data_IF_457853366916
#
_entry.id   IF_457853366916
#
_cell.length_a   1.000
_cell.length_b   1.000
_cell.length_c   1.000
_cell.angle_alpha   90.00
_cell.angle_beta   90.00
_cell.angle_gamma   90.00
#
_symmetry.space_group_name_H-M   'P 1'
#
loop_
_entity.id
_entity.type
_entity.pdbx_description
1 polymer ?
#
# COMPACT_ATOMS: atom_id res chain seq x y z
N UNK A 1 25.32 -31.30 24.23
CA UNK A 1 23.68 -30.73 23.60
C UNK A 1 23.36 -29.46 23.61
N UNK A 2 24.15 -28.51 24.28
CA UNK A 2 24.04 -27.10 24.37
C UNK A 2 24.74 -26.29 23.24
N UNK A 3 26.18 -27.17 22.54
CA UNK A 3 26.06 -26.73 21.49
C UNK A 3 25.57 -27.04 19.71
N UNK A 4 24.87 -27.91 19.97
CA UNK A 4 23.58 -27.91 18.84
C UNK A 4 22.69 -27.39 19.02
N UNK A 5 22.11 -26.97 20.01
CA UNK A 5 21.08 -26.34 20.09
C UNK A 5 21.58 -25.02 19.96
N UNK A 6 22.63 -24.54 20.30
CA UNK A 6 22.78 -22.88 20.18
C UNK A 6 23.12 -22.96 18.69
N UNK A 7 23.97 -23.61 17.90
CA UNK A 7 23.90 -23.87 16.84
C UNK A 7 22.39 -23.93 15.60
N UNK A 8 21.76 -24.75 15.95
CA UNK A 8 20.46 -25.04 15.45
C UNK A 8 19.70 -23.08 15.79
N UNK A 9 19.86 -22.52 16.82
CA UNK A 9 19.12 -21.30 17.00
C UNK A 9 19.89 -20.00 16.00
N UNK A 10 21.28 -20.55 15.71
CA UNK A 10 21.51 -19.34 15.09
C UNK A 10 21.22 -19.75 13.43
N UNK A 11 21.37 -20.96 12.93
CA UNK A 11 20.81 -20.99 11.89
C UNK A 11 19.14 -20.55 11.85
N UNK A 12 18.78 -21.37 12.59
CA UNK A 12 17.13 -20.58 12.70
C UNK A 12 16.91 -18.85 12.93
N UNK A 13 17.61 -18.47 13.30
CA UNK A 13 17.49 -16.78 13.47
C UNK A 13 18.36 -16.26 12.29
N UNK A 14 19.33 -16.75 11.39
CA UNK A 14 19.35 -16.24 10.53
C UNK A 14 18.46 -16.57 9.03
N UNK A 15 18.27 -17.93 8.76
CA UNK A 15 17.09 -18.16 8.02
C UNK A 15 15.70 -17.06 8.58
N UNK A 16 15.57 -16.40 9.63
CA UNK A 16 14.84 -16.06 9.40
C UNK A 16 14.89 -14.25 9.41
N UNK A 17 16.04 -13.70 9.33
CA UNK A 17 16.12 -12.79 9.02
C UNK A 17 16.62 -12.37 7.22
N UNK A 18 16.80 -13.89 7.09
CA UNK A 18 17.06 -13.71 5.42
C UNK A 18 15.51 -13.50 5.09
N UNK A 19 15.02 -14.23 5.22
CA UNK A 19 13.43 -14.21 4.70
C UNK A 19 12.61 -12.49 5.23
N UNK A 20 12.87 -12.56 6.29
CA UNK A 20 12.39 -10.97 6.67
C UNK A 20 13.36 -9.61 5.61
N UNK A 21 14.70 -9.63 5.29
CA UNK A 21 15.44 -9.15 4.36
C UNK A 21 15.04 -9.01 2.79
N UNK A 22 14.41 -10.23 2.64
CA UNK A 22 13.87 -10.62 0.95
C UNK A 22 12.53 -9.54 1.26
N UNK A 23 11.89 -9.75 1.88
CA UNK A 23 10.00 -8.80 2.35
C UNK A 23 10.60 -7.72 2.26
N UNK A 24 11.38 -7.26 3.08
CA UNK A 24 11.83 -5.64 3.57
C UNK A 24 12.39 -5.20 1.69
N UNK A 25 13.20 -5.83 1.49
CA UNK A 25 13.92 -5.48 0.06
C UNK A 25 12.66 -5.44 -0.93
N UNK A 26 11.95 -6.39 -1.39
CA UNK A 26 10.91 -6.13 -2.35
C UNK A 26 9.87 -5.69 -2.40
N UNK A 27 9.55 -5.78 -0.89
CA UNK A 27 8.57 -4.98 -0.45
C UNK A 27 7.20 -4.59 -1.18
N UNK A 28 6.54 -5.85 -1.47
CA UNK A 28 5.73 -5.63 -2.60
C UNK A 28 4.13 -4.64 -2.41
N UNK A 29 4.30 -4.45 -0.87
CA UNK A 29 2.79 -3.78 -0.10
C UNK A 29 3.51 -2.37 0.32
N UNK A 30 4.46 -1.60 -0.16
CA UNK A 30 5.28 -0.62 -0.05
C UNK A 30 5.24 -0.05 1.67
N UNK A 31 5.25 -1.11 2.42
CA UNK A 31 5.26 -0.93 3.97
C UNK A 31 6.26 0.15 4.46
N UNK A 32 7.50 -0.35 3.59
CA UNK A 32 8.92 0.19 4.27
C UNK A 32 8.97 1.31 3.72
N UNK A 33 9.06 1.02 2.14
CA UNK A 33 9.69 2.10 1.04
C UNK A 33 8.81 2.18 -0.40
N UNK A 34 8.89 3.13 -1.18
CA UNK A 34 8.52 3.25 -2.41
C UNK A 34 9.14 1.73 -3.44
N UNK A 35 8.83 1.67 -4.47
CA UNK A 35 9.39 1.02 -5.61
C UNK A 35 10.76 0.85 -5.44
N UNK A 36 11.66 -0.24 -5.52
CA UNK A 36 13.39 -0.44 -5.76
C UNK A 36 13.47 0.67 -7.41
N UNK A 37 14.40 1.56 -7.51
CA UNK A 37 15.31 1.99 -8.72
C UNK A 37 14.83 0.86 -10.04
N UNK A 38 14.32 1.50 -10.91
CA UNK A 38 13.93 1.18 -11.40
C UNK A 38 12.84 0.30 -12.07
N UNK A 39 12.34 0.13 -11.03
CA UNK A 39 10.92 -1.15 -10.82
C UNK A 39 9.45 -0.30 -11.21
N UNK A 40 8.62 -0.86 -12.03
CA UNK A 40 7.07 0.07 -11.46
C UNK A 40 6.34 -0.92 -10.41
N UNK A 41 5.70 0.57 -10.02
CA UNK A 41 4.73 -0.20 -8.94
C UNK A 41 3.55 -1.02 -9.62
N UNK A 42 3.14 -2.10 -8.82
CA UNK A 42 2.39 -3.27 -9.31
C UNK A 42 1.31 -3.17 -8.14
N UNK A 43 0.03 -2.49 -8.47
CA UNK A 43 -1.42 -2.70 -7.70
C UNK A 43 -2.05 -3.42 -8.00
N UNK A 44 -1.97 -4.37 -6.84
CA UNK A 44 -2.95 -5.31 -7.42
C UNK A 44 -3.93 -6.11 -5.91
N UNK A 45 -3.98 -5.33 -4.97
CA UNK A 45 -4.12 -6.06 -3.57
C UNK A 45 -3.76 -4.34 -2.84
N UNK A 46 -5.27 -3.50 -2.89
CA UNK A 46 -5.85 -1.89 -2.67
C UNK A 46 -5.71 -2.18 -1.41
N UNK A 47 -6.71 -2.75 -0.74
CA UNK A 47 -6.30 -2.90 0.97
C UNK A 47 -4.81 -2.97 1.25
N UNK A 48 -3.86 -3.64 1.33
CA UNK A 48 -2.74 -4.20 1.03
C UNK A 48 -1.80 -2.83 1.14
N UNK A 49 -2.04 -2.23 -0.11
CA UNK A 49 -1.13 -1.56 -0.82
C UNK A 49 -1.45 -0.25 -0.80
N UNK A 50 -2.90 0.36 -0.73
CA UNK A 50 -2.93 1.64 -0.26
C UNK A 50 -2.24 2.48 0.42
N UNK A 51 -1.96 2.49 2.32
CA UNK A 51 -1.79 2.82 2.77
C UNK A 51 -0.03 3.25 2.82
N UNK A 52 0.74 1.95 2.14
CA UNK A 52 1.80 2.44 1.88
C UNK A 52 2.42 3.04 0.86
N UNK A 53 1.38 2.73 0.05
CA UNK A 53 1.98 4.26 -1.33
C UNK A 53 1.25 5.23 -0.86
N UNK A 54 0.82 5.93 0.29
CA UNK A 54 -0.05 7.43 0.71
C UNK A 54 1.65 7.02 1.64
N UNK A 55 2.16 6.85 2.46
CA UNK A 55 3.42 6.45 3.15
C UNK A 55 4.72 7.04 2.69
N UNK A 56 4.55 6.19 1.50
CA UNK A 56 6.25 6.15 1.10
C UNK A 56 6.01 6.56 -0.57
N UNK A 57 5.34 7.04 -1.29
CA UNK A 57 5.31 7.42 -2.62
C UNK A 57 5.60 9.06 -2.83
N UNK A 58 5.96 9.71 -3.60
CA UNK A 58 6.41 11.18 -3.76
C UNK A 58 5.39 11.51 -4.68
N UNK A 59 4.28 12.21 -4.09
CA UNK A 59 3.15 13.36 -4.68
C UNK A 59 3.08 14.43 -3.95
N UNK A 60 2.29 15.56 -4.98
CA UNK A 60 1.71 16.66 -4.02
C UNK A 60 0.07 16.88 -4.03
N UNK A 61 -0.40 15.77 -4.95
CA UNK A 61 -1.83 15.93 -4.59
C UNK A 61 -2.92 14.29 -4.26
N UNK A 62 -3.58 14.24 -3.95
CA UNK A 62 -4.30 12.99 -3.52
C UNK A 62 -5.45 12.96 -4.23
N UNK A 63 -6.04 11.59 -5.02
CA UNK A 63 -7.19 11.63 -5.28
C UNK A 63 -8.03 10.40 -4.54
N UNK A 64 -8.83 10.95 -3.82
CA UNK A 64 -9.59 10.40 -2.77
C UNK A 64 -11.02 9.65 -3.19
N UNK A 65 -11.10 8.48 -2.76
CA UNK A 65 -12.51 7.70 -2.97
C UNK A 65 -13.21 6.49 -3.05
N UNK A 66 -14.02 5.59 -3.15
CA UNK A 66 -14.59 4.89 -3.33
C UNK A 66 -14.29 4.04 -4.65
N UNK A 67 -14.57 2.66 -5.21
CA UNK A 67 -13.91 1.75 -6.18
C UNK A 67 -14.39 2.90 -7.97
N UNK A 68 -15.31 3.35 -7.23
CA UNK A 68 -15.89 4.06 -8.86
C UNK A 68 -14.24 4.95 -9.27
N UNK A 69 -13.70 5.91 -8.13
CA UNK A 69 -12.34 6.32 -8.27
C UNK A 69 -11.14 5.62 -8.48
N UNK A 70 -11.19 4.44 -8.16
CA UNK A 70 -10.20 3.45 -8.37
C UNK A 70 -9.81 3.21 -10.22
N UNK A 71 -11.30 3.78 -11.09
CA UNK A 71 -11.45 3.87 -12.41
C UNK A 71 -10.91 5.54 -12.88
N UNK A 72 -10.64 6.44 -12.24
CA UNK A 72 -9.90 7.14 -12.89
C UNK A 72 -8.20 7.56 -12.75
N UNK A 73 -8.19 8.09 -14.12
CA UNK A 73 -6.25 7.89 -14.48
C UNK A 73 -5.67 9.05 -13.64
N UNK A 74 -4.82 8.91 -12.79
CA UNK A 74 -4.21 10.10 -12.13
C UNK A 74 -3.63 11.00 -12.88
N UNK A 75 -3.27 10.34 -14.33
CA UNK A 75 -2.65 11.64 -15.08
C UNK A 75 -3.57 12.62 -15.81
N UNK A 76 -4.96 12.35 -15.74
CA UNK A 76 -5.87 13.36 -15.94
C UNK A 76 -6.05 14.43 -14.97
N UNK A 77 -5.37 14.30 -13.83
CA UNK A 77 -5.74 15.38 -12.80
C UNK A 77 -3.94 16.22 -13.00
N UNK A 78 -3.32 15.36 -12.94
CA UNK A 78 -1.75 15.64 -13.18
C UNK A 78 -1.38 16.97 -14.53
N UNK A 79 -2.02 16.35 -15.75
CA UNK A 79 -1.95 17.41 -16.72
C UNK A 79 -2.84 18.86 -16.83
N UNK A 80 -4.48 18.13 -15.83
CA UNK A 80 -5.31 19.52 -15.64
C UNK A 80 -4.63 20.63 -14.32
N UNK A 81 -4.14 19.89 -13.81
CA UNK A 81 -3.83 20.97 -12.16
C UNK A 81 -2.09 20.58 -11.87
N UNK A 82 -1.52 20.25 -12.75
CA UNK A 82 0.02 20.90 -12.92
C UNK A 82 0.54 20.02 -11.60
N UNK A 83 0.33 18.78 -11.58
CA UNK A 83 0.16 17.60 -9.55
C UNK A 83 1.03 16.48 -10.18
N UNK A 84 1.11 16.02 -9.16
CA UNK A 84 1.58 14.63 -9.41
C UNK A 84 0.05 13.87 -8.14
N UNK A 85 -0.31 12.83 -8.68
CA UNK A 85 -1.48 12.73 -7.64
C UNK A 85 -1.38 11.09 -7.33
N UNK A 86 -1.63 10.24 -6.23
CA UNK A 86 -1.70 9.52 -6.22
C UNK A 86 -2.96 9.05 -5.25
N UNK A 87 -3.36 7.85 -5.24
CA UNK A 87 -4.72 7.28 -5.37
C UNK A 87 -5.14 6.87 -3.93
N UNK A 88 -5.79 7.15 -3.17
CA UNK A 88 -6.47 6.97 -1.66
C UNK A 88 -7.51 6.44 -1.87
N UNK A 89 -7.97 5.36 -2.40
CA UNK A 89 -9.14 4.51 -2.40
C UNK A 89 -9.49 3.73 -1.50
N UNK A 90 -11.01 3.42 -1.28
CA UNK A 90 -11.04 2.14 -0.39
C UNK A 90 -12.48 1.42 -1.11
N UNK A 91 -12.31 0.72 -1.63
CA UNK A 91 -13.61 -0.12 -2.20
C UNK A 91 -14.93 -0.02 -0.58
N UNK A 92 -16.01 0.56 -1.59
CA UNK A 92 -17.60 0.70 -0.57
C UNK A 92 -16.76 1.66 0.96
N UNK A 93 -15.80 2.53 0.56
CA UNK A 93 -14.99 3.49 1.74
C UNK A 93 -16.03 4.18 1.93
N UNK A 94 -16.34 4.16 3.84
CA UNK A 94 -17.11 5.64 4.24
C UNK A 94 -16.39 6.42 4.22
N UNK A 95 -17.16 7.89 5.02
CA UNK A 95 -16.17 8.89 5.10
C UNK A 95 -14.78 9.25 6.06
N UNK A 96 -15.78 7.83 6.84
CA UNK A 96 -14.47 7.95 8.41
C UNK A 96 -13.37 7.06 7.34
N UNK A 97 -13.34 5.99 6.57
CA UNK A 97 -12.04 5.41 6.22
C UNK A 97 -11.46 6.38 5.27
N UNK A 98 -11.79 7.58 4.25
CA UNK A 98 -11.71 8.08 3.50
C UNK A 98 -10.51 9.31 4.18
N UNK A 99 -11.46 9.50 5.75
CA UNK A 99 -10.67 10.48 6.56
C UNK A 99 -9.58 10.07 6.84
N UNK A 100 -9.29 8.94 7.68
CA UNK A 100 -8.34 8.21 8.03
C UNK A 100 -6.84 7.92 6.81
N UNK A 101 -7.38 7.97 5.49
CA UNK A 101 -6.30 8.08 4.49
C UNK A 101 -5.99 9.46 4.28
N UNK A 102 -6.87 10.45 4.28
CA UNK A 102 -6.58 11.94 4.34
C UNK A 102 -6.06 12.62 4.97
N UNK A 103 -5.90 11.87 6.46
CA UNK A 103 -5.46 12.26 7.72
C UNK A 103 -3.64 11.99 7.46
N UNK A 104 -3.39 10.90 7.17
CA UNK A 104 -2.27 9.90 6.94
C UNK A 104 -1.27 10.80 5.84
N UNK A 105 -2.07 11.09 4.36
CA UNK A 105 -1.66 11.86 2.97
C UNK A 105 -1.63 13.41 4.09
N UNK A 106 -2.01 14.02 4.37
CA UNK A 106 -1.36 15.16 5.17
C UNK A 106 -1.02 14.79 6.67
N UNK A 107 -0.24 14.26 6.95
CA UNK A 107 1.02 13.45 8.35
C UNK A 107 1.76 13.70 7.45
N UNK A 108 2.07 12.96 6.30
CA UNK A 108 3.45 12.89 5.49
C UNK A 108 3.53 13.51 4.37
N UNK A 109 2.92 14.35 3.62
CA UNK A 109 3.37 15.17 2.55
C UNK A 109 2.35 16.75 2.28
N UNK A 110 2.96 17.54 1.80
CA UNK A 110 2.56 19.08 1.76
C UNK A 110 1.28 18.92 0.67
N UNK A 111 0.22 18.69 0.90
CA UNK A 111 -0.62 18.74 -0.22
C UNK A 111 -0.98 19.69 -0.93
N UNK A 112 -0.96 20.13 -2.70
CA UNK A 112 -1.15 20.85 -3.34
C UNK A 112 -2.70 20.51 -3.39
N UNK A 113 -3.58 19.77 -3.91
CA UNK A 113 -4.67 19.44 -4.34
C UNK A 113 -5.37 18.07 -3.76
N UNK A 114 -6.39 18.23 -3.18
CA UNK A 114 -7.37 17.13 -3.16
C UNK A 114 -8.71 16.43 -3.83
N UNK A 115 -8.55 15.63 -4.34
CA UNK A 115 -9.63 15.18 -5.33
C UNK A 115 -10.39 14.24 -4.71
N UNK A 116 -11.90 14.43 -4.28
CA UNK A 116 -12.88 14.07 -3.61
C UNK A 116 -14.24 13.27 -4.74
N UNK A 117 -14.08 12.15 -4.66
CA UNK A 117 -14.86 11.34 -5.35
C UNK A 117 -16.12 11.15 -4.42
N UNK A 118 -16.98 11.35 -4.48
CA UNK A 118 -17.71 11.54 -3.28
C UNK A 118 -18.85 10.99 -3.67
N UNK A 119 -19.06 9.26 -3.01
CA UNK A 119 -20.12 8.75 -3.25
C UNK A 119 -21.28 8.96 -2.26
N UNK A 120 -22.65 8.62 -2.74
CA UNK A 120 -23.72 8.98 -1.36
C UNK A 120 -24.05 7.99 -0.44
N UNK A 121 -23.47 6.77 -0.72
CA UNK A 121 -23.50 5.20 0.51
C UNK A 121 -22.32 6.21 1.38
N UNK A 122 -21.04 6.93 1.71
CA UNK A 122 -20.31 7.05 2.06
C UNK A 122 -20.57 7.88 3.31
N UNK A 123 -21.89 8.97 2.72
CA UNK A 123 -22.31 9.74 3.46
C UNK A 123 -23.43 8.80 5.35
N UNK A 124 -23.68 7.76 4.82
CA UNK A 124 -24.17 6.43 5.72
C UNK A 124 -23.02 6.02 6.38
N UNK A 125 -23.06 6.12 7.66
CA UNK A 125 -22.14 5.42 8.39
C UNK A 125 -21.95 6.00 9.92
N UNK A 126 -21.20 5.18 11.16
CA UNK A 126 -20.77 6.16 11.94
C UNK A 126 -19.26 6.87 11.13
N UNK A 127 -19.07 8.41 11.42
CA UNK A 127 -17.94 9.11 11.33
C UNK A 127 -16.72 8.42 11.73
N UNK A 128 -16.98 8.13 13.33
CA UNK A 128 -15.70 8.15 14.35
C UNK A 128 -15.43 6.70 13.82
N UNK A 129 -15.97 5.58 13.16
CA UNK A 129 -15.66 4.55 12.92
C UNK A 129 -14.66 4.08 12.06
N UNK A 130 -13.91 3.76 11.54
CA UNK A 130 -13.48 3.71 10.14
C UNK A 130 -12.98 1.40 10.02
N UNK A 131 -12.95 0.98 8.75
CA UNK A 131 -12.76 -0.05 8.49
C UNK A 131 -13.70 -1.40 9.40
N UNK A 132 -14.76 -1.04 9.28
CA UNK A 132 -15.93 -1.30 9.74
C UNK A 132 -16.10 -3.06 9.04
N UNK A 133 -16.17 -4.13 9.56
CA UNK A 133 -16.58 -4.95 8.75
C UNK A 133 -16.01 -5.21 7.66
N UNK A 134 -14.82 -5.47 7.43
CA UNK A 134 -13.69 -6.25 6.41
C UNK A 134 -12.76 -6.63 6.73
N UNK A 135 -12.01 -7.30 6.28
CA UNK A 135 -10.76 -7.99 6.11
C UNK A 135 -9.69 -7.55 5.85
N UNK A 136 -9.90 -6.22 6.24
CA UNK A 136 -8.57 -5.14 6.09
C UNK A 136 -7.37 -5.60 6.57
N UNK A 137 -6.13 -5.45 6.68
CA UNK A 137 -5.00 -6.16 6.72
C UNK A 137 -4.22 -4.98 7.71
N UNK A 138 -5.22 -4.42 9.11
CA UNK A 138 -5.14 -3.54 9.83
C UNK A 138 -3.38 -3.31 10.68
N UNK A 139 -2.80 -4.24 10.46
CA UNK A 139 -1.51 -4.50 10.96
C UNK A 139 -0.64 -3.71 9.65
N UNK A 140 -0.46 -3.59 8.92
CA UNK A 140 -0.17 -2.37 7.96
C UNK A 140 -0.47 -1.01 8.22
N UNK A 141 -1.58 -0.73 8.90
CA UNK A 141 -2.46 0.92 8.91
C UNK A 141 -1.99 1.07 10.17
N UNK A 142 -1.48 0.18 11.39
CA UNK A 142 -1.17 1.05 12.69
C UNK A 142 0.56 1.39 12.25
N UNK A 143 0.87 2.05 13.35
CA UNK A 143 2.39 2.44 13.54
C UNK A 143 2.91 1.58 14.74
N UNK A 144 2.91 0.31 15.16
CA UNK A 144 3.60 -0.64 15.65
C UNK A 144 4.33 -1.61 14.80
N UNK A 145 5.65 -1.14 15.19
CA UNK A 145 6.67 -2.48 14.21
C UNK A 145 6.26 -3.84 14.65
N UNK A 146 6.07 -3.99 16.12
CA UNK A 146 5.82 -5.21 16.34
C UNK A 146 4.55 -6.19 15.37
N UNK A 147 3.68 -5.32 14.99
CA UNK A 147 2.71 -6.12 13.97
C UNK A 147 3.48 -6.54 12.59
N UNK A 148 4.41 -5.74 12.07
CA UNK A 148 5.14 -5.98 11.27
C UNK A 148 5.51 -7.43 10.87
N UNK A 149 5.89 -8.19 12.13
CA UNK A 149 5.73 -9.80 12.18
C UNK A 149 5.07 -10.26 10.88
N UNK A 150 3.64 -10.02 11.02
CA UNK A 150 2.57 -10.36 10.15
C UNK A 150 2.93 -10.23 8.92
N UNK A 151 3.35 -9.30 8.22
CA UNK A 151 4.08 -8.99 6.93
C UNK A 151 5.10 -9.51 6.28
N UNK A 152 6.18 -9.39 7.56
CA UNK A 152 7.79 -10.29 7.30
C UNK A 152 7.52 -11.99 6.96
N UNK A 153 6.56 -12.21 7.79
CA UNK A 153 6.86 -13.85 7.94
C UNK A 153 5.39 -13.94 7.25
N UNK A 154 4.46 -13.44 6.00
CA UNK A 154 3.68 -14.01 5.31
C UNK A 154 4.16 -14.92 4.13
N UNK A 155 3.75 -16.18 4.33
CA UNK A 155 4.09 -17.29 3.23
C UNK A 155 3.40 -16.66 1.81
N UNK A 156 2.21 -15.59 1.50
CA UNK A 156 1.61 -15.35 0.15
C UNK A 156 2.33 -14.01 -0.12
N UNK A 157 2.67 -13.00 0.77
CA UNK A 157 4.08 -12.04 0.41
C UNK A 157 5.05 -12.97 -0.25
N UNK A 158 5.75 -14.11 0.64
CA UNK A 158 7.53 -14.77 0.25
C UNK A 158 6.84 -15.25 -1.34
N UNK A 159 5.71 -15.81 -1.64
CA UNK A 159 5.58 -17.16 -2.42
C UNK A 159 4.80 -16.62 -3.42
N UNK A 160 3.98 -15.60 -3.36
CA UNK A 160 2.95 -15.00 -4.42
C UNK A 160 3.04 -13.12 -4.75
N UNK A 161 3.40 -12.29 -3.90
CA UNK A 161 3.58 -11.37 -4.48
C UNK A 161 4.70 -10.72 -4.63
N UNK A 162 5.81 -11.35 -3.67
CA UNK A 162 7.30 -10.90 -4.45
C UNK A 162 7.47 -11.50 -5.94
N UNK A 163 6.95 -13.13 -6.29
CA UNK A 163 7.16 -12.93 -7.42
C UNK A 163 6.46 -12.90 -8.46
N UNK A 164 5.13 -12.39 -8.18
CA UNK A 164 4.16 -11.51 -9.23
C UNK A 164 4.87 -10.34 -9.50
N UNK A 165 5.33 -9.42 -8.38
CA UNK A 165 5.83 -8.29 -8.64
C UNK A 165 7.08 -8.20 -9.46
N UNK A 166 8.10 -9.10 -9.41
CA UNK A 166 8.88 -9.60 -10.13
C UNK A 166 8.53 -9.94 -12.05
N UNK A 167 7.74 -11.06 -11.86
CA UNK A 167 7.43 -11.15 -12.70
C UNK A 167 6.56 -10.00 -13.93
N UNK A 168 5.73 -9.05 -13.22
CA UNK A 168 4.87 -7.95 -14.15
C UNK A 168 6.03 -7.18 -14.42
N UNK A 169 7.19 -6.91 -13.45
CA UNK A 169 8.30 -6.05 -13.95
C UNK A 169 9.24 -6.94 -15.41
N UNK A 170 9.21 -8.18 -15.18
CA UNK A 170 9.99 -8.39 -16.17
C UNK A 170 9.18 -8.62 -17.65
N UNK A 171 7.45 -9.05 -17.77
CA UNK A 171 6.96 -9.02 -18.88
C UNK A 171 6.36 -8.12 -19.30
N UNK A 172 6.97 -6.88 -18.02
CA UNK A 172 6.05 -5.44 -18.88
C UNK A 172 4.80 -5.01 -18.35
N UNK A 173 4.47 -5.02 -17.23
CA UNK A 173 3.10 -4.29 -16.36
C UNK A 173 3.03 -3.10 -17.48
N UNK A 174 1.52 -3.49 -17.57
CA UNK A 174 1.07 -1.84 -18.12
C UNK A 174 0.38 -1.07 -16.97
N UNK A 175 1.31 -0.35 -17.24
CA UNK A 175 0.61 0.64 -15.64
C UNK A 175 -0.34 2.05 -16.18
N UNK A 176 -0.47 2.27 -17.95
CA UNK A 176 -0.85 3.56 -18.41
C UNK A 176 -2.35 2.86 -18.40
N UNK A 177 -3.15 1.46 -18.05
CA UNK A 177 -4.58 1.75 -17.79
C UNK A 177 -4.98 2.80 -16.31
N UNK A 178 -6.24 3.13 -16.16
CA UNK A 178 -6.65 3.91 -15.26
C UNK A 178 -6.41 3.23 -13.94
N UNK A 179 -6.91 1.88 -13.88
CA UNK A 179 -7.31 1.09 -13.30
C UNK A 179 -6.01 0.76 -12.39
N UNK A 180 -4.64 0.45 -13.14
CA UNK A 180 -3.24 -0.08 -12.60
C UNK A 180 -2.57 0.78 -12.14
N UNK A 181 -2.78 2.55 -12.79
CA UNK A 181 -2.10 2.99 -12.58
C UNK A 181 -2.37 4.33 -10.70
N UNK A 182 -1.57 3.60 -9.89
CA UNK A 182 -2.02 4.34 -8.23
C UNK A 182 -1.28 5.42 -8.22
N UNK A 183 0.10 5.95 -8.87
CA UNK A 183 1.12 6.62 -8.07
C UNK A 183 2.04 6.64 -9.60
N UNK A 184 3.02 7.71 -8.80
CA UNK A 184 4.19 8.25 -9.09
C UNK A 184 5.47 7.36 -8.46
#
# INVERSE_FOLDING_TARGET
NSKWIRRFAVWTAALLAAIAAVVVIFDPFYHFHGPLPGMKAVVTKSEYQCIGTIRNFSYDSVLAGSSTAENYNNHWFDEAFSCRTVKAIKSSGTCADLKFYMDEAFATHDLKNVFYSLDLFALDGDPETNFVNDSMPLYLYDKNPFNDVKYLFNKDVLFEDIPYLLAMNFSGYDDGMSYNFWQY
#
